data_IF_996523563176
#
_entry.id   IF_996523563176
#
_cell.length_a   1.000
_cell.length_b   1.000
_cell.length_c   1.000
_cell.angle_alpha   90.00
_cell.angle_beta   90.00
_cell.angle_gamma   90.00
#
_symmetry.space_group_name_H-M   'P 1'
#
loop_
_entity.id
_entity.type
_entity.pdbx_description
1 polymer ?
#
# COMPACT_ATOMS: atom_id res chain seq x y z
N UNK A 1 -11.37 -27.06 -53.82
CA UNK A 1 -10.89 -26.06 -54.36
C UNK A 1 -10.91 -24.80 -53.89
N UNK A 2 -9.68 -24.72 -53.17
CA UNK A 2 -9.13 -23.25 -53.24
C UNK A 2 -10.06 -21.55 -52.59
N UNK A 3 -9.66 -20.92 -52.14
CA UNK A 3 -8.77 -20.11 -51.37
C UNK A 3 -8.80 -19.27 -51.16
N UNK A 4 -8.05 -18.71 -49.90
CA UNK A 4 -7.79 -17.32 -48.84
C UNK A 4 -8.18 -15.98 -50.21
N UNK A 5 -8.56 -15.02 -48.79
CA UNK A 5 -8.27 -13.48 -49.07
C UNK A 5 -9.19 -13.12 -47.73
N UNK A 6 -9.17 -12.59 -46.78
CA UNK A 6 -7.62 -11.59 -46.32
C UNK A 6 -7.78 -11.26 -45.22
N UNK A 7 -7.11 -11.37 -43.95
CA UNK A 7 -6.92 -10.32 -43.07
C UNK A 7 -6.69 -9.25 -43.46
N UNK A 8 -7.52 -7.72 -42.81
CA UNK A 8 -7.35 -6.53 -43.01
C UNK A 8 -8.33 -6.01 -41.90
N UNK A 9 -9.64 -6.27 -41.14
CA UNK A 9 -10.25 -5.65 -40.53
C UNK A 9 -10.07 -5.69 -38.99
N UNK A 10 -9.03 -5.85 -38.73
CA UNK A 10 -8.59 -6.20 -37.36
C UNK A 10 -7.68 -5.45 -36.65
N UNK A 11 -6.80 -4.88 -37.70
CA UNK A 11 -5.64 -3.86 -36.94
C UNK A 11 -6.10 -2.32 -37.16
N UNK A 12 -7.37 -1.71 -37.97
CA UNK A 12 -7.55 -0.33 -37.98
C UNK A 12 -8.51 0.24 -36.74
N UNK A 13 -8.73 -0.62 -35.32
CA UNK A 13 -9.39 -0.12 -34.52
C UNK A 13 -8.58 -0.09 -33.33
N UNK A 14 -7.20 -0.11 -33.33
CA UNK A 14 -5.86 -0.25 -32.51
C UNK A 14 -4.91 0.60 -32.71
N UNK A 15 -4.99 1.32 -33.54
CA UNK A 15 -4.29 2.89 -34.13
C UNK A 15 -5.05 4.20 -34.44
N UNK A 16 -5.97 4.42 -33.36
CA UNK A 16 -6.48 5.65 -33.31
C UNK A 16 -6.76 6.67 -32.23
N UNK A 17 -5.92 6.02 -30.91
CA UNK A 17 -5.84 6.46 -30.10
C UNK A 17 -4.69 7.33 -29.08
N UNK A 18 -3.68 7.75 -29.95
CA UNK A 18 -2.57 8.49 -29.80
C UNK A 18 -2.44 9.95 -30.92
N UNK A 19 -3.03 10.98 -30.39
CA UNK A 19 -2.63 12.34 -30.89
C UNK A 19 -3.39 13.38 -30.14
N UNK A 20 -3.03 14.60 -29.09
CA UNK A 20 -3.86 15.07 -28.62
C UNK A 20 -4.58 16.60 -29.18
N UNK A 21 -4.32 15.91 -30.57
CA UNK A 21 -4.81 17.26 -31.24
C UNK A 21 -6.67 16.66 -31.90
N UNK A 22 -7.24 15.60 -31.46
CA UNK A 22 -8.90 15.04 -31.18
C UNK A 22 -9.30 16.05 -30.09
N UNK A 23 -8.53 16.66 -29.57
CA UNK A 23 -9.21 17.29 -28.38
C UNK A 23 -9.56 18.75 -28.14
N UNK A 24 -9.03 18.66 -29.38
CA UNK A 24 -8.89 20.80 -29.27
C UNK A 24 -10.87 21.02 -30.19
N UNK A 25 -11.26 20.28 -31.09
CA UNK A 25 -11.93 20.18 -32.02
C UNK A 25 -13.36 20.10 -31.31
N UNK A 26 -13.62 19.69 -30.22
CA UNK A 26 -14.56 19.44 -29.26
C UNK A 26 -15.18 20.69 -28.49
N UNK A 27 -14.21 21.52 -28.18
CA UNK A 27 -14.37 22.01 -27.23
C UNK A 27 -15.05 23.67 -27.58
N UNK A 28 -15.30 23.74 -29.00
CA UNK A 28 -15.48 24.81 -29.62
C UNK A 28 -17.00 24.92 -29.50
N UNK A 29 -18.32 24.04 -29.48
CA UNK A 29 -19.23 24.07 -29.54
C UNK A 29 -20.29 23.88 -28.20
N UNK A 30 -19.96 24.73 -27.17
CA UNK A 30 -20.49 24.60 -26.03
C UNK A 30 -20.37 26.46 -25.74
N UNK A 31 -20.12 26.90 -26.20
CA UNK A 31 -20.02 28.60 -25.72
C UNK A 31 -20.83 29.71 -26.77
N UNK A 32 -22.20 29.72 -26.74
CA UNK A 32 -23.06 30.87 -27.12
C UNK A 32 -24.31 30.69 -25.99
N UNK A 33 -24.06 31.62 -24.81
CA UNK A 33 -25.00 32.90 -24.41
C UNK A 33 -24.97 33.24 -23.40
N UNK A 34 -25.03 34.47 -22.84
CA UNK A 34 -24.90 35.38 -21.62
C UNK A 34 -26.05 35.77 -21.10
N UNK A 35 -26.05 36.62 -20.34
CA UNK A 35 -26.56 37.68 -19.14
C UNK A 35 -27.43 37.39 -17.61
N UNK A 36 -27.31 37.53 -16.47
CA UNK A 36 -26.70 38.85 -15.91
C UNK A 36 -26.48 39.12 -14.73
N UNK A 37 -26.30 39.91 -14.14
CA UNK A 37 -25.32 40.38 -12.56
C UNK A 37 -26.82 41.18 -11.61
N UNK A 38 -26.69 40.97 -10.28
CA UNK A 38 -27.07 41.66 -9.52
C UNK A 38 -25.85 41.57 -8.25
N UNK A 39 -25.53 42.98 -8.04
CA UNK A 39 -24.61 43.44 -6.70
C UNK A 39 -26.17 44.01 -5.98
N UNK A 40 -26.07 44.81 -5.22
CA UNK A 40 -24.74 44.35 -3.52
C UNK A 40 -26.19 44.80 -2.66
N UNK A 41 -26.23 44.53 -1.23
CA UNK A 41 -25.98 45.20 -0.48
C UNK A 41 -25.32 44.34 1.08
N UNK A 42 -23.98 45.66 1.35
CA UNK A 42 -23.18 44.79 2.90
C UNK A 42 -24.35 45.45 3.89
N UNK A 43 -23.92 45.06 4.85
CA UNK A 43 -23.33 45.80 6.08
C UNK A 43 -22.45 44.65 7.18
N UNK A 44 -21.91 45.10 7.77
CA UNK A 44 -21.00 44.90 8.95
C UNK A 44 -21.06 46.08 10.17
N UNK A 45 -20.64 46.11 11.23
CA UNK A 45 -19.45 45.57 12.64
C UNK A 45 -20.04 44.66 13.48
N UNK A 46 -18.89 44.23 13.95
CA UNK A 46 -17.92 44.35 15.48
C UNK A 46 -18.07 43.03 16.28
N UNK A 47 -16.96 43.14 16.63
CA UNK A 47 -15.98 42.76 18.28
C UNK A 47 -16.59 41.40 18.71
N UNK A 48 -16.15 40.32 18.67
CA UNK A 48 -15.15 39.30 19.98
C UNK A 48 -15.76 38.31 20.41
N UNK A 49 -14.81 37.41 21.96
CA UNK A 49 -13.79 37.52 21.86
C UNK A 49 -13.19 36.15 21.09
N UNK A 50 -11.97 35.83 21.11
CA UNK A 50 -11.05 34.59 21.42
C UNK A 50 -11.43 33.88 22.13
N UNK A 51 -11.48 32.13 21.29
CA UNK A 51 -11.96 31.24 21.79
C UNK A 51 -11.02 30.01 20.70
N UNK A 52 -9.78 29.87 22.42
CA UNK A 52 -8.61 28.89 22.21
C UNK A 52 -9.22 27.47 21.18
N UNK A 53 -8.51 27.47 20.21
CA UNK A 53 -8.62 26.58 19.28
C UNK A 53 -8.59 25.05 20.29
N UNK A 54 -9.67 24.34 20.88
CA UNK A 54 -10.12 22.70 21.36
C UNK A 54 -9.27 21.94 20.41
N UNK A 55 -8.56 20.88 20.81
CA UNK A 55 -8.35 20.01 19.81
C UNK A 55 -9.18 19.22 19.79
N UNK A 56 -10.10 19.02 18.33
CA UNK A 56 -10.75 17.82 17.80
C UNK A 56 -10.37 17.15 18.14
N UNK A 57 -9.92 15.97 18.99
CA UNK A 57 -9.93 14.45 19.11
C UNK A 57 -10.69 13.48 18.35
N UNK A 58 -10.64 13.43 16.96
CA UNK A 58 -11.65 12.56 16.54
C UNK A 58 -11.11 11.09 16.88
N UNK A 59 -11.63 10.67 17.82
CA UNK A 59 -11.73 9.14 18.40
C UNK A 59 -11.70 8.00 17.12
N UNK A 60 -11.00 7.39 16.89
CA UNK A 60 -10.70 6.62 16.05
C UNK A 60 -11.18 5.03 16.44
N UNK A 61 -12.19 4.95 15.50
CA UNK A 61 -12.89 3.35 15.53
C UNK A 61 -12.45 2.79 14.07
N UNK A 62 -11.03 2.17 14.32
CA UNK A 62 -10.92 1.36 13.95
C UNK A 62 -11.44 0.01 14.08
N UNK A 63 -11.59 -1.13 13.18
CA UNK A 63 -12.57 -2.19 13.79
C UNK A 63 -11.74 -2.56 14.96
N UNK A 64 -12.70 -3.16 15.46
CA UNK A 64 -12.12 -3.62 17.67
C UNK A 64 -10.99 -3.71 17.61
N UNK A 65 -9.57 -3.90 18.49
CA UNK A 65 -8.74 -4.60 18.53
C UNK A 65 -8.76 -5.82 18.70
N UNK A 66 -7.87 -6.37 17.78
CA UNK A 66 -7.47 -7.90 17.50
C UNK A 66 -8.11 -8.40 18.67
N UNK A 67 -9.48 -9.40 18.26
CA UNK A 67 -10.10 -9.66 19.48
C UNK A 67 -9.37 -10.69 19.91
N UNK A 68 -9.46 -10.63 21.73
CA UNK A 68 -8.24 -11.08 22.88
C UNK A 68 -8.31 -12.95 22.68
N UNK A 69 -9.17 -13.42 22.33
CA UNK A 69 -9.05 -14.17 21.60
C UNK A 69 -8.19 -14.91 20.70
N UNK A 70 -7.00 -14.28 20.32
CA UNK A 70 -5.89 -14.71 20.11
C UNK A 70 -5.23 -15.35 20.24
N UNK A 71 -5.13 -15.55 21.75
CA UNK A 71 -4.46 -16.72 22.84
C UNK A 71 -5.73 -17.25 23.02
N UNK A 72 -6.14 -18.56 22.52
CA UNK A 72 -7.17 -19.56 23.25
C UNK A 72 -6.53 -19.94 24.53
N UNK A 73 -7.54 -19.30 25.56
CA UNK A 73 -7.02 -18.76 26.73
C UNK A 73 -6.47 -20.31 27.77
N UNK A 74 -6.83 -21.22 26.51
CA UNK A 74 -6.23 -22.61 27.62
C UNK A 74 -5.32 -23.30 26.28
N UNK A 75 -4.62 -22.46 25.49
CA UNK A 75 -3.68 -23.54 25.03
C UNK A 75 -1.93 -23.18 25.38
N UNK A 76 -1.36 -24.42 25.78
CA UNK A 76 0.10 -24.02 26.19
C UNK A 76 0.65 -23.79 25.24
N UNK A 77 1.30 -22.68 25.37
CA UNK A 77 2.87 -21.82 24.50
C UNK A 77 3.23 -23.11 23.77
N UNK A 78 3.58 -23.97 23.97
CA UNK A 78 4.38 -25.29 23.74
C UNK A 78 3.30 -26.14 22.58
N UNK A 79 2.40 -25.68 21.55
CA UNK A 79 1.55 -26.31 20.53
C UNK A 79 1.06 -25.39 19.96
N UNK A 80 1.76 -24.56 18.85
CA UNK A 80 1.89 -23.34 18.08
C UNK A 80 1.54 -24.51 16.58
N UNK A 81 0.89 -24.55 15.95
CA UNK A 81 0.35 -25.09 15.02
C UNK A 81 0.65 -24.68 13.27
N UNK A 82 1.87 -24.54 12.71
CA UNK A 82 2.93 -23.91 11.41
C UNK A 82 2.08 -24.09 10.79
N UNK A 83 2.00 -22.89 9.92
CA UNK A 83 0.81 -22.81 8.62
C UNK A 83 1.75 -23.02 7.69
N UNK A 84 1.09 -24.40 6.59
CA UNK A 84 1.41 -24.60 5.26
C UNK A 84 1.90 -23.22 4.25
N UNK A 85 2.98 -23.54 3.64
CA UNK A 85 2.83 -22.49 2.33
C UNK A 85 1.82 -23.40 1.21
N UNK A 86 1.20 -22.30 1.06
CA UNK A 86 -0.53 -22.22 -0.22
C UNK A 86 0.46 -22.28 -1.51
N UNK A 87 1.51 -21.59 -1.70
CA UNK A 87 2.35 -21.34 -2.99
C UNK A 87 3.71 -19.92 -2.78
N UNK A 88 4.43 -20.01 -3.36
CA UNK A 88 5.35 -19.34 -3.62
C UNK A 88 6.04 -18.93 -4.78
N UNK A 89 6.16 -17.77 -5.18
CA UNK A 89 6.37 -17.20 -6.57
C UNK A 89 7.41 -15.57 -6.53
N UNK A 90 8.31 -15.92 -7.56
CA UNK A 90 9.03 -14.93 -7.70
C UNK A 90 8.41 -13.63 -8.09
N UNK A 91 7.93 -12.58 -7.92
CA UNK A 91 7.79 -11.01 -8.12
C UNK A 91 8.22 -10.56 -9.18
N UNK A 92 7.16 -10.28 -10.17
CA UNK A 92 7.58 -9.70 -11.67
C UNK A 92 7.86 -8.17 -11.83
N UNK A 93 9.18 -7.61 -12.03
CA UNK A 93 9.59 -6.65 -12.72
C UNK A 93 8.54 -5.65 -13.55
N UNK A 94 8.24 -5.21 -13.58
CA UNK A 94 7.52 -4.27 -14.31
C UNK A 94 7.46 -2.62 -14.11
N UNK A 95 7.34 -1.78 -15.22
CA UNK A 95 7.32 -0.18 -14.67
C UNK A 95 6.10 0.22 -14.87
N UNK A 96 6.05 1.55 -13.92
CA UNK A 96 5.13 1.85 -13.10
C UNK A 96 5.27 3.63 -12.65
N UNK A 97 4.32 4.04 -12.89
CA UNK A 97 4.49 5.93 -12.77
C UNK A 97 5.44 6.99 -13.58
N UNK A 98 6.69 7.41 -13.21
CA UNK A 98 7.02 7.92 -14.70
C UNK A 98 8.37 7.84 -14.35
N UNK A 99 9.02 6.53 -15.19
CA UNK A 99 10.21 5.74 -14.91
C UNK A 99 10.76 5.10 -14.12
N UNK A 100 9.55 4.85 -12.60
CA UNK A 100 9.72 4.06 -11.70
C UNK A 100 9.82 2.65 -11.91
N UNK A 101 10.41 1.74 -11.57
CA UNK A 101 10.43 0.25 -11.68
C UNK A 101 10.09 -0.34 -10.29
N UNK A 102 9.23 -1.84 -10.27
CA UNK A 102 8.85 -1.95 -9.09
C UNK A 102 8.57 -4.16 -9.31
N UNK A 103 8.92 -4.35 -8.60
CA UNK A 103 8.30 -6.07 -9.00
C UNK A 103 7.00 -6.10 -7.64
N UNK A 104 6.58 -6.33 -8.18
CA UNK A 104 4.84 -6.71 -8.19
C UNK A 104 4.75 -8.10 -7.91
N UNK A 105 3.77 -8.31 -6.44
CA UNK A 105 3.77 -9.80 -6.18
C UNK A 105 2.14 -10.06 -5.84
N UNK A 106 1.50 -9.25 -5.30
CA UNK A 106 0.35 -9.36 -4.94
C UNK A 106 -0.66 -8.43 -6.41
N UNK A 107 -1.48 -8.59 -6.51
CA UNK A 107 -1.96 -7.43 -7.93
C UNK A 107 -1.86 -8.18 -9.41
N UNK A 108 -0.86 -9.62 -9.41
CA UNK A 108 -0.28 -9.36 -10.32
C UNK A 108 -1.66 -11.09 -10.96
N UNK A 109 -1.64 -11.52 -12.14
CA UNK A 109 -2.39 -12.67 -12.54
C UNK A 109 -2.43 -14.00 -11.56
N UNK A 110 -1.68 -14.26 -11.09
CA UNK A 110 -0.98 -15.23 -10.08
C UNK A 110 -1.69 -15.09 -8.38
N UNK A 111 -1.66 -13.37 -8.20
CA UNK A 111 -2.03 -13.34 -6.96
C UNK A 111 -2.91 -12.31 -7.61
N UNK A 112 -4.48 -12.01 -7.73
CA UNK A 112 -5.20 -10.58 -8.28
C UNK A 112 -4.66 -9.82 -7.09
N UNK A 113 -5.48 -10.35 -6.35
CA UNK A 113 -5.57 -9.63 -4.89
C UNK A 113 -5.73 -10.76 -3.47
N UNK A 114 -5.33 -10.89 -2.73
CA UNK A 114 -5.08 -11.73 -1.50
C UNK A 114 -5.86 -11.16 0.03
N UNK A 115 -6.95 -10.83 -0.26
CA UNK A 115 -7.80 -10.10 1.23
C UNK A 115 -7.00 -9.98 2.46
N UNK A 116 -7.05 -8.92 3.09
CA UNK A 116 -7.32 -7.52 2.84
C UNK A 116 -6.23 -6.87 1.53
N UNK A 117 -5.02 -7.86 0.99
CA UNK A 117 -4.27 -7.37 0.34
C UNK A 117 -4.64 -7.01 -1.03
N UNK A 118 -4.22 -5.91 -1.32
CA UNK A 118 -4.99 -5.55 -2.60
C UNK A 118 -3.41 -5.70 -3.70
N UNK A 119 -2.52 -5.09 -3.35
CA UNK A 119 -1.05 -4.86 -3.95
C UNK A 119 0.19 -5.23 -2.96
N UNK A 120 0.86 -5.80 -3.90
CA UNK A 120 2.33 -5.37 -3.58
C UNK A 120 3.18 -5.58 -4.11
N UNK A 121 3.80 -3.99 -3.63
CA UNK A 121 5.28 -3.77 -4.69
C UNK A 121 6.74 -3.89 -3.72
N UNK A 122 7.38 -4.12 -4.37
CA UNK A 122 9.20 -4.03 -4.14
C UNK A 122 9.30 -2.58 -5.44
N UNK A 123 9.30 -1.69 -4.79
CA UNK A 123 10.09 -0.64 -5.90
C UNK A 123 11.59 -0.31 -5.37
N UNK A 124 12.42 0.15 -6.67
CA UNK A 124 13.82 0.53 -6.65
C UNK A 124 13.66 1.85 -7.40
N UNK A 125 13.72 2.93 -7.31
CA UNK A 125 13.49 4.27 -8.02
C UNK A 125 14.82 4.88 -7.80
N UNK A 126 15.30 4.64 -8.84
CA UNK A 126 16.44 5.61 -9.44
C UNK A 126 16.14 7.21 -9.59
N UNK A 127 16.98 7.99 -8.95
CA UNK A 127 16.59 9.85 -8.77
C UNK A 127 16.13 10.22 -10.82
N UNK A 128 15.44 11.05 -10.53
CA UNK A 128 14.46 11.71 -11.81
C UNK A 128 13.44 10.80 -12.22
N UNK A 129 13.55 9.71 -11.60
CA UNK A 129 12.10 8.46 -11.49
C UNK A 129 10.77 8.59 -10.08
N UNK A 130 9.71 8.73 -10.56
CA UNK A 130 9.03 8.43 -9.19
C UNK A 130 7.45 8.35 -9.54
N UNK A 131 6.20 9.04 -8.57
CA UNK A 131 4.86 8.56 -8.98
C UNK A 131 4.83 10.13 -9.03
N UNK A 132 4.28 11.04 -9.78
CA UNK A 132 3.80 12.39 -9.61
C UNK A 132 2.33 12.23 -10.16
N UNK A 133 1.37 13.25 -9.21
CA UNK A 133 0.22 13.09 -9.10
C UNK A 133 -0.78 12.31 -9.73
N UNK A 134 -1.30 11.59 -8.65
CA UNK A 134 -2.24 10.16 -8.89
C UNK A 134 -3.54 10.26 -7.48
N UNK A 135 -4.53 10.06 -8.31
CA UNK A 135 -5.62 9.77 -6.95
C UNK A 135 -5.50 8.32 -6.46
N UNK A 136 -6.23 8.38 -5.35
CA UNK A 136 -6.79 6.90 -5.12
C UNK A 136 -8.21 7.21 -4.29
N UNK A 137 -8.85 5.66 -3.88
CA UNK A 137 -10.30 5.61 -3.37
C UNK A 137 -10.44 4.23 -2.78
N UNK A 138 -10.89 4.17 -1.94
CA UNK A 138 -11.62 3.15 -1.36
C UNK A 138 -10.37 1.96 -0.33
N UNK A 139 -9.04 2.08 -0.58
CA UNK A 139 -8.27 1.50 0.07
C UNK A 139 -7.15 2.24 0.88
N UNK A 140 -6.45 1.43 1.69
CA UNK A 140 -5.00 2.45 2.66
C UNK A 140 -3.84 2.08 2.04
N UNK A 141 -2.81 2.81 1.68
CA UNK A 141 -1.41 2.18 0.93
C UNK A 141 -0.51 2.41 2.26
N UNK A 142 0.13 1.48 2.32
CA UNK A 142 1.30 1.84 3.33
C UNK A 142 2.52 1.56 2.79
N UNK A 143 3.22 2.88 3.11
CA UNK A 143 4.70 2.83 2.07
C UNK A 143 6.17 2.51 3.24
N UNK A 144 6.31 1.96 3.02
CA UNK A 144 7.87 1.30 4.03
C UNK A 144 8.71 1.19 3.36
N UNK A 145 9.98 2.47 3.48
CA UNK A 145 11.07 2.86 2.73
C UNK A 145 12.55 1.96 3.47
N UNK A 146 13.04 0.98 2.63
CA UNK A 146 13.87 0.22 2.89
C UNK A 146 15.79 1.07 3.08
N UNK A 147 15.72 2.21 1.96
CA UNK A 147 16.65 2.64 1.96
C UNK A 147 16.70 4.09 1.33
N UNK A 148 17.11 5.30 1.55
CA UNK A 148 17.04 6.51 1.00
C UNK A 148 15.97 7.40 1.64
N UNK A 149 15.10 7.62 0.76
CA UNK A 149 14.57 9.00 1.92
C UNK A 149 13.07 9.16 -0.12
N UNK A 150 11.85 9.40 0.55
CA UNK A 150 10.90 9.83 -0.09
C UNK A 150 9.89 11.12 -0.06
N UNK A 151 9.59 11.85 -0.99
CA UNK A 151 8.99 13.02 -0.27
C UNK A 151 7.74 12.71 -0.73
N UNK A 152 6.49 13.12 0.07
CA UNK A 152 4.96 12.86 -0.63
C UNK A 152 4.05 14.03 -0.01
N UNK A 153 3.20 14.78 -0.86
CA UNK A 153 2.52 15.79 -1.30
C UNK A 153 1.12 15.65 -1.63
N UNK A 154 0.20 15.99 -0.68
CA UNK A 154 -1.30 15.98 -1.36
C UNK A 154 -2.06 17.06 -1.35
N UNK A 155 -2.98 17.01 -2.03
CA UNK A 155 -4.05 18.30 -2.49
C UNK A 155 -4.99 19.04 -1.12
N UNK A 156 -4.48 17.94 0.18
CA UNK A 156 -5.20 18.26 1.29
C UNK A 156 -4.22 19.27 2.05
N UNK A 157 -2.92 19.30 1.62
CA UNK A 157 -2.02 20.20 2.09
C UNK A 157 -1.20 19.40 3.17
N UNK A 158 -1.31 17.98 3.29
CA UNK A 158 -0.08 17.58 4.15
C UNK A 158 1.13 16.98 2.56
N UNK A 159 2.31 17.25 3.57
CA UNK A 159 3.57 17.00 3.09
C UNK A 159 4.15 16.56 4.17
N UNK A 160 5.16 15.48 3.22
CA UNK A 160 6.26 15.14 4.40
C UNK A 160 7.79 14.35 3.42
N UNK A 161 8.11 13.44 4.55
CA UNK A 161 9.53 13.36 4.07
C UNK A 161 9.09 11.74 4.94
N UNK A 162 9.17 10.37 3.81
CA UNK A 162 9.45 9.71 4.47
C UNK A 162 10.97 8.96 4.51
N UNK A 163 11.65 8.52 5.59
CA UNK A 163 13.33 8.34 5.56
C UNK A 163 13.26 6.50 5.83
N UNK A 164 14.69 6.38 5.77
CA UNK A 164 14.91 4.88 5.82
C UNK A 164 14.40 4.59 6.86
N UNK A 165 13.77 3.28 6.88
CA UNK A 165 13.23 2.87 8.24
C UNK A 165 11.85 3.27 8.72
N UNK A 166 11.13 4.24 8.08
CA UNK A 166 9.99 4.95 8.27
C UNK A 166 8.85 4.09 7.61
N UNK A 167 7.95 4.03 7.99
CA UNK A 167 6.52 4.14 7.24
C UNK A 167 5.51 5.21 6.84
N UNK A 168 4.73 5.30 5.87
CA UNK A 168 3.82 5.78 5.89
C UNK A 168 2.46 5.09 5.50
N UNK A 169 1.27 5.40 6.74
CA UNK A 169 -0.38 4.61 6.86
C UNK A 169 -0.88 6.06 5.92
N UNK A 170 -1.48 5.51 4.86
CA UNK A 170 -2.32 6.51 3.97
C UNK A 170 -3.75 6.02 4.09
N UNK A 171 -4.64 6.20 4.98
CA UNK A 171 -5.90 6.37 4.44
C UNK A 171 -6.68 6.84 3.42
N UNK A 172 -7.01 6.47 2.12
CA UNK A 172 -7.22 7.34 1.10
C UNK A 172 -9.10 7.62 1.12
N UNK A 173 -9.85 7.04 1.75
CA UNK A 173 -11.48 6.52 1.99
C UNK A 173 -11.76 6.99 0.36
N UNK A 174 -13.09 8.00 0.90
CA UNK A 174 -13.58 8.80 -0.36
C UNK A 174 -12.60 9.42 -1.17
N UNK A 175 -11.42 9.72 -1.43
CA UNK A 175 -10.40 10.18 -2.38
C UNK A 175 -9.10 10.95 -1.84
N UNK A 176 -8.40 10.85 -1.95
CA UNK A 176 -6.93 11.61 -2.43
C UNK A 176 -6.11 11.60 -3.53
N UNK A 177 -5.66 12.91 -3.72
CA UNK A 177 -4.89 12.94 -5.36
C UNK A 177 -3.67 13.31 -4.09
N UNK A 178 -2.38 12.90 -4.46
CA UNK A 178 -1.35 13.02 -3.91
C UNK A 178 0.31 12.40 -5.03
N UNK A 179 1.52 12.65 -4.96
CA UNK A 179 2.69 12.51 -5.53
C UNK A 179 3.99 11.94 -4.24
N UNK A 180 4.65 10.93 -4.46
CA UNK A 180 4.91 9.88 -4.33
C UNK A 180 6.80 10.32 -4.75
N UNK A 181 7.74 11.08 -4.32
CA UNK A 181 8.72 11.87 -5.24
C UNK A 181 10.50 11.07 -4.76
N UNK A 182 10.73 10.07 -4.91
CA UNK A 182 12.29 9.86 -4.26
C UNK A 182 13.13 10.98 -4.53
N UNK A 183 13.85 11.04 -3.17
CA UNK A 183 14.84 11.77 -3.36
C UNK A 183 16.12 11.78 -3.81
N UNK A 184 17.45 12.48 -4.00
CA UNK A 184 18.32 11.98 -4.76
C UNK A 184 19.30 11.80 -3.31
N UNK A 185 20.05 9.69 -3.53
CA UNK A 185 20.26 10.13 -2.72
C UNK A 185 22.05 10.41 -3.30
N UNK A 186 22.82 10.77 -1.92
CA UNK A 186 24.15 11.18 -2.52
C UNK A 186 25.18 10.54 -3.28
N UNK A 187 25.15 9.49 -2.86
CA UNK A 187 25.84 8.34 -3.95
C UNK A 187 25.39 8.06 -5.46
N UNK A 188 24.16 8.89 -5.70
CA UNK A 188 23.12 8.51 -6.92
C UNK A 188 22.60 6.73 -6.68
N UNK A 189 22.19 6.55 -5.80
CA UNK A 189 21.71 5.07 -5.67
C UNK A 189 20.34 5.04 -5.90
N UNK A 190 19.69 4.29 -6.11
CA UNK A 190 18.19 4.22 -6.09
C UNK A 190 17.64 4.27 -4.38
N UNK A 191 16.27 5.04 -4.54
CA UNK A 191 15.65 4.89 -3.39
C UNK A 191 14.25 3.47 -3.57
N UNK A 192 14.66 2.81 -2.11
CA UNK A 192 14.32 0.92 -2.46
C UNK A 192 13.10 1.13 -0.74
N UNK A 193 11.89 0.54 -1.22
CA UNK A 193 11.09 -0.06 -0.53
C UNK A 193 9.87 -0.68 -1.12
N UNK A 194 8.82 -0.45 0.23
CA UNK A 194 7.53 -1.42 -0.27
C UNK A 194 6.59 -0.45 -0.17
N UNK A 195 5.42 -0.57 -1.49
CA UNK A 195 4.06 -0.47 -1.49
C UNK A 195 3.06 -1.51 -0.95
N UNK A 196 2.46 -1.74 -0.12
CA UNK A 196 1.30 -2.37 -0.05
C UNK A 196 -0.25 -1.94 -0.01
N UNK A 197 -0.64 -1.92 -1.02
CA UNK A 197 -2.52 -1.45 -0.49
C UNK A 197 -3.16 -2.46 0.21
N UNK A 198 -3.68 -1.88 1.14
CA UNK A 198 -4.61 -3.03 2.21
C UNK A 198 -6.25 -2.06 1.77
N UNK A 199 -7.43 -3.22 1.66
CA UNK A 199 -8.43 -2.94 1.02
C UNK A 199 -9.47 -2.20 2.53
N UNK A 200 -9.98 -0.90 2.36
CA UNK A 200 -10.95 -0.60 3.46
C UNK A 200 -12.16 -1.81 3.73
N UNK A 201 -12.84 -2.24 4.79
CA UNK A 201 -14.22 -2.27 5.21
C UNK A 201 -14.80 -1.53 4.09
N UNK A 202 -15.92 -2.13 3.72
CA UNK A 202 -17.06 -1.53 2.61
C UNK A 202 -17.39 -0.33 3.29
N UNK A 203 -17.90 0.14 4.95
CA UNK A 203 -18.42 0.92 5.40
C UNK A 203 -17.28 1.92 6.04
N UNK A 204 -16.15 1.84 5.50
CA UNK A 204 -15.16 3.01 5.46
C UNK A 204 -14.71 3.10 4.76
N UNK A 205 -14.94 3.23 3.09
CA UNK A 205 -14.61 3.05 1.86
C UNK A 205 -14.57 5.00 1.67
N UNK A 206 -15.45 4.98 2.39
CA UNK A 206 -15.96 6.93 2.03
C UNK A 206 -15.70 7.78 3.39
N UNK A 207 -14.94 7.04 4.33
CA UNK A 207 -14.32 8.09 5.24
C UNK A 207 -13.25 9.23 4.62
N UNK A 208 -12.88 10.33 5.90
CA UNK A 208 -12.21 11.38 5.28
C UNK A 208 -10.82 10.78 4.79
N UNK A 209 -9.95 11.01 3.61
CA UNK A 209 -8.21 11.00 3.87
C UNK A 209 -7.79 11.36 5.19
N UNK A 210 -6.85 10.23 5.54
CA UNK A 210 -5.78 10.35 6.39
C UNK A 210 -4.42 9.87 6.80
N UNK A 211 -3.22 10.34 7.43
CA UNK A 211 -1.88 10.05 7.23
C UNK A 211 -1.76 9.29 8.68
N UNK A 212 -1.09 8.56 8.69
CA UNK A 212 -0.24 7.84 9.87
C UNK A 212 1.14 7.49 9.85
N UNK A 213 2.07 8.83 9.92
CA UNK A 213 3.43 8.57 10.06
C UNK A 213 3.93 7.54 11.15
N UNK A 214 4.99 6.24 11.08
CA UNK A 214 5.53 5.83 12.56
C UNK A 214 7.06 5.63 11.97
N UNK A 215 7.71 6.55 12.61
CA UNK A 215 9.04 6.95 12.62
C UNK A 215 9.89 5.39 13.30
N UNK A 216 10.91 5.28 12.52
CA UNK A 216 12.06 4.27 12.76
C UNK A 216 12.42 3.94 13.68
N UNK A 217 12.30 4.93 14.76
CA UNK A 217 13.04 4.96 16.01
C UNK A 217 11.59 4.99 16.65
N UNK A 218 10.17 4.87 16.61
CA UNK A 218 9.29 4.80 17.33
C UNK A 218 8.56 2.87 17.20
N UNK A 219 9.44 2.36 16.10
CA UNK A 219 9.39 0.68 15.84
C UNK A 219 10.13 -0.22 16.91
N UNK A 220 9.57 -1.02 17.93
CA UNK A 220 10.68 -1.83 18.57
C UNK A 220 11.02 -2.73 17.57
N UNK A 221 12.67 -3.06 18.62
CA UNK A 221 13.12 -4.16 18.09
C UNK A 221 13.62 -4.97 18.83
N UNK A 222 13.36 -5.99 18.61
CA UNK A 222 13.24 -7.27 19.77
C UNK A 222 14.77 -8.37 19.11
N UNK A 223 16.06 -9.21 19.62
CA UNK A 223 16.38 -10.41 19.43
C UNK A 223 15.87 -11.36 19.97
N UNK A 224 15.98 -12.38 19.37
CA UNK A 224 15.67 -13.76 20.15
C UNK A 224 16.69 -14.67 18.98
N UNK A 225 16.37 -15.90 19.47
CA UNK A 225 17.10 -16.89 19.25
C UNK A 225 18.84 -16.81 19.37
N UNK A 226 19.10 -16.49 20.55
CA UNK A 226 20.34 -15.93 21.21
C UNK A 226 20.95 -14.91 20.50
N UNK A 227 20.04 -14.47 19.78
CA UNK A 227 20.16 -12.61 19.27
C UNK A 227 20.90 -12.81 17.26
N UNK A 228 20.52 -14.17 16.69
CA UNK A 228 20.22 -14.59 15.62
C UNK A 228 19.05 -13.95 14.82
N UNK A 229 18.38 -13.87 15.56
CA UNK A 229 17.62 -13.20 14.65
C UNK A 229 16.49 -12.04 15.31
N UNK A 230 16.91 -11.10 14.44
CA UNK A 230 16.34 -9.50 14.62
C UNK A 230 14.58 -9.28 14.05
N UNK A 231 14.02 -8.69 15.01
CA UNK A 231 12.64 -8.21 14.56
C UNK A 231 12.21 -7.07 14.65
N UNK A 232 11.63 -6.40 13.96
CA UNK A 232 11.49 -4.90 14.15
C UNK A 232 9.68 -5.32 14.05
N UNK A 233 9.17 -4.84 15.00
CA UNK A 233 7.64 -5.14 15.25
C UNK A 233 6.66 -3.90 14.81
N UNK A 234 6.29 -3.65 13.37
CA UNK A 234 5.99 -2.34 12.49
C UNK A 234 4.67 -2.40 13.18
N UNK A 235 3.77 -3.54 13.26
CA UNK A 235 2.49 -3.88 13.77
C UNK A 235 2.41 -4.96 13.83
N UNK A 236 1.31 -5.12 15.29
CA UNK A 236 1.32 -6.38 15.86
C UNK A 236 1.67 -6.72 17.45
N UNK A 237 2.27 -7.62 17.47
CA UNK A 237 2.79 -8.68 18.70
C UNK A 237 3.78 -9.71 18.19
N UNK A 238 4.88 -10.14 18.62
CA UNK A 238 6.19 -10.35 18.65
C UNK A 238 6.54 -10.66 20.21
N UNK A 239 6.81 -11.64 20.65
CA UNK A 239 8.06 -12.35 21.26
C UNK A 239 7.39 -11.83 23.05
N UNK A 240 6.18 -11.50 23.18
CA UNK A 240 5.61 -10.76 24.43
C UNK A 240 6.01 -8.41 24.21
N UNK A 241 6.28 -8.54 23.12
CA UNK A 241 6.37 -7.27 22.86
C UNK A 241 5.50 -6.84 21.39
N UNK A 242 4.54 -5.62 22.42
CA UNK A 242 3.68 -5.21 21.57
C UNK A 242 4.59 -3.43 20.61
N UNK A 243 3.52 -3.80 19.67
CA UNK A 243 3.79 -2.54 18.35
C UNK A 243 3.03 -0.93 18.92
N UNK A 244 3.42 -0.05 18.39
CA UNK A 244 2.56 0.98 18.53
C UNK A 244 1.20 0.78 17.79
N UNK A 245 0.08 1.19 18.30
CA UNK A 245 -1.42 0.71 17.91
C UNK A 245 -1.96 1.53 17.16
N UNK A 246 -2.94 1.47 16.51
CA UNK A 246 -4.14 2.61 15.71
C UNK A 246 -3.54 3.18 14.58
N UNK A 247 -2.62 2.45 13.93
CA UNK A 247 -1.94 2.66 12.57
C UNK A 247 -2.67 2.78 11.56
N UNK A 248 -3.97 1.44 10.69
CA UNK A 248 -4.06 1.39 9.91
C UNK A 248 -5.83 1.22 10.38
N UNK A 249 -7.10 1.16 9.55
CA UNK A 249 -8.51 0.83 9.64
C UNK A 249 -8.64 -0.52 9.58
N UNK A 250 -8.06 -1.35 8.78
CA UNK A 250 -7.87 -2.61 8.10
C UNK A 250 -7.08 -3.46 9.23
N UNK A 251 -7.24 -4.10 10.15
CA UNK A 251 -5.93 -4.95 11.47
C UNK A 251 -5.15 -5.45 9.59
N UNK A 252 -3.58 -4.97 10.47
CA UNK A 252 -2.84 -5.47 9.80
C UNK A 252 -1.74 -5.82 10.83
N UNK A 253 -0.47 -6.66 10.47
CA UNK A 253 0.23 -6.83 11.26
C UNK A 253 1.11 -6.76 10.56
N UNK A 254 2.48 -6.46 10.77
CA UNK A 254 3.83 -6.66 10.09
C UNK A 254 5.00 -6.07 10.63
N UNK A 255 5.98 -7.32 10.00
CA UNK A 255 7.16 -7.62 10.75
C UNK A 255 8.23 -7.19 9.45
N UNK A 256 9.46 -6.81 9.76
CA UNK A 256 10.47 -6.80 9.25
C UNK A 256 11.61 -7.93 10.07
N UNK A 257 11.92 -8.93 9.31
CA UNK A 257 12.51 -10.16 10.30
C UNK A 257 14.23 -10.41 9.45
N UNK A 258 15.17 -10.09 10.28
CA UNK A 258 16.29 -10.94 9.67
C UNK A 258 16.97 -11.85 10.30
N UNK A 259 17.04 -13.12 9.68
CA UNK A 259 17.83 -14.16 10.28
C UNK A 259 19.23 -14.33 9.82
N UNK A 260 20.29 -14.75 10.77
CA UNK A 260 21.73 -14.84 10.20
C UNK A 260 21.52 -16.46 10.22
N UNK A 261 22.80 -16.45 9.58
CA UNK A 261 23.05 -18.02 9.45
C UNK A 261 22.83 -18.99 10.67
N UNK A 262 21.95 -20.23 10.24
CA UNK A 262 21.94 -21.27 11.76
C UNK A 262 20.61 -20.78 12.47
N UNK A 263 20.09 -19.56 12.47
CA UNK A 263 19.09 -18.58 13.23
C UNK A 263 17.55 -19.10 12.57
N UNK A 264 16.85 -19.37 13.97
CA UNK A 264 15.57 -19.64 13.66
C UNK A 264 14.48 -18.90 14.51
N UNK A 265 13.40 -18.54 14.13
CA UNK A 265 12.04 -18.34 14.47
C UNK A 265 10.68 -18.95 14.20
N UNK A 266 9.95 -18.86 15.20
CA UNK A 266 8.53 -19.19 14.93
C UNK A 266 7.73 -17.98 15.25
N UNK A 267 7.24 -16.71 14.53
CA UNK A 267 6.49 -15.45 14.35
C UNK A 267 5.07 -16.05 14.78
N UNK A 268 4.34 -16.15 16.31
CA UNK A 268 3.12 -16.37 16.05
C UNK A 268 2.26 -15.68 15.55
N UNK A 269 0.61 -15.72 14.25
CA UNK A 269 0.03 -15.27 13.79
C UNK A 269 -1.75 -15.45 14.31
N UNK A 270 -2.34 -14.21 14.47
CA UNK A 270 -3.91 -14.37 14.41
C UNK A 270 -4.03 -15.90 13.62
N UNK A 271 -5.28 -16.65 14.54
CA UNK A 271 -6.02 -17.57 13.52
C UNK A 271 -6.83 -17.09 12.61
N UNK A 272 -7.04 -17.31 11.46
CA UNK A 272 -7.96 -16.72 10.69
C UNK A 272 -7.31 -15.71 9.81
N UNK A 273 -6.34 -15.10 10.30
CA UNK A 273 -5.74 -14.01 8.96
C UNK A 273 -5.32 -14.85 7.89
N UNK A 274 -5.24 -13.92 7.01
CA UNK A 274 -4.21 -14.14 5.63
C UNK A 274 -2.77 -13.98 6.29
N UNK A 275 -1.86 -14.80 5.87
CA UNK A 275 -0.48 -14.36 5.88
C UNK A 275 0.02 -14.87 4.50
N UNK A 276 1.31 -13.69 4.24
CA UNK A 276 2.66 -13.72 3.70
C UNK A 276 3.48 -13.20 4.42
N UNK A 277 5.10 -13.92 3.47
CA UNK A 277 5.81 -13.75 3.68
C UNK A 277 6.64 -13.02 2.33
N UNK A 278 7.19 -11.57 2.30
CA UNK A 278 8.20 -11.24 0.90
C UNK A 278 9.49 -10.89 1.38
N UNK A 279 10.36 -12.33 0.32
CA UNK A 279 11.64 -12.31 1.03
C UNK A 279 12.61 -10.81 0.07
N UNK A 280 13.23 -9.98 0.80
CA UNK A 280 13.85 -8.87 0.55
C UNK A 280 15.53 -9.67 0.21
N UNK A 281 16.20 -10.04 1.27
CA UNK A 281 17.85 -10.47 0.56
C UNK A 281 17.91 -11.89 1.19
N UNK A 282 18.73 -12.95 0.39
CA UNK A 282 18.90 -14.23 0.95
C UNK A 282 17.85 -15.03 0.63
N UNK A 283 18.50 -16.26 1.12
CA UNK A 283 17.62 -17.30 1.29
C UNK A 283 16.59 -17.73 2.37
N UNK A 284 15.72 -17.79 2.84
CA UNK A 284 15.08 -18.15 3.91
C UNK A 284 14.21 -19.40 3.69
N UNK A 285 14.14 -20.44 4.67
CA UNK A 285 13.40 -21.73 4.52
C UNK A 285 11.92 -21.60 5.57
N UNK A 286 10.99 -21.73 4.81
CA UNK A 286 9.82 -21.44 5.68
C UNK A 286 9.04 -22.89 6.00
N UNK A 287 8.53 -23.05 7.05
CA UNK A 287 7.99 -24.25 7.22
C UNK A 287 8.22 -24.96 8.55
N UNK A 288 8.24 -26.33 8.64
CA UNK A 288 8.78 -27.38 9.26
C UNK A 288 8.78 -28.77 9.41
N UNK A 289 9.90 -29.22 9.53
CA UNK A 289 10.39 -30.23 9.24
C UNK A 289 10.52 -31.21 7.25
N UNK A 290 9.53 -31.97 7.16
CA UNK A 290 10.03 -32.20 5.88
C UNK A 290 8.82 -31.39 4.80
N UNK A 291 8.19 -30.15 5.07
CA UNK A 291 7.20 -29.25 4.31
C UNK A 291 8.11 -28.40 4.43
N UNK A 292 9.61 -28.27 4.84
CA UNK A 292 10.17 -27.08 5.04
C UNK A 292 10.17 -26.72 3.31
N UNK A 293 10.65 -25.22 2.67
CA UNK A 293 10.55 -24.86 1.23
C UNK A 293 11.65 -23.72 1.65
N UNK A 294 12.91 -23.94 1.28
CA UNK A 294 13.61 -22.73 1.11
C UNK A 294 13.54 -21.43 -0.03
N UNK A 295 12.76 -20.70 0.31
CA UNK A 295 12.82 -19.59 -0.77
C UNK A 295 14.04 -18.22 -1.22
N UNK A 296 14.40 -17.79 -2.13
CA UNK A 296 15.51 -17.41 -2.40
C UNK A 296 14.43 -15.61 -2.57
N UNK A 297 15.39 -14.59 -2.66
CA UNK A 297 15.08 -13.46 -2.88
C UNK A 297 13.64 -12.87 -4.08
N UNK A 298 13.14 -11.95 -3.74
CA UNK A 298 11.78 -11.53 -4.14
C UNK A 298 10.70 -12.04 -4.48
N UNK A 299 10.96 -13.50 -4.07
CA UNK A 299 9.44 -14.43 -3.94
C UNK A 299 8.68 -13.84 -2.70
N UNK A 300 7.46 -14.17 -3.06
CA UNK A 300 6.25 -13.81 -2.27
C UNK A 300 6.07 -15.36 -1.47
N UNK A 301 5.90 -15.84 -0.08
CA UNK A 301 5.47 -17.53 0.07
C UNK A 301 4.01 -16.97 0.67
N UNK A 302 3.15 -17.25 0.11
CA UNK A 302 1.16 -17.01 0.85
C UNK A 302 1.23 -18.30 1.67
N UNK A 303 0.70 -18.16 2.48
CA UNK A 303 1.04 -19.07 3.55
C UNK A 303 -0.77 -19.99 3.73
N UNK A 304 -1.29 -20.77 3.82
CA UNK A 304 -2.27 -21.34 4.53
C UNK A 304 -2.75 -20.48 5.72
N UNK A 305 -4.24 -20.30 5.27
CA UNK A 305 -5.09 -19.81 7.04
C UNK A 305 -5.14 -20.26 8.14
N UNK A 306 -4.87 -22.13 7.88
CA UNK A 306 -4.95 -22.91 8.85
C UNK A 306 -3.52 -23.06 9.57
N UNK A 307 -3.85 -22.70 10.73
CA UNK A 307 -2.78 -22.54 11.90
C UNK A 307 -2.36 -21.53 12.13
N UNK A 308 -1.62 -21.23 13.86
CA UNK A 308 -1.56 -19.65 14.27
C UNK A 308 -0.05 -19.26 14.51
N UNK A 309 0.72 -20.16 13.76
CA UNK A 309 2.35 -19.54 13.38
C UNK A 309 3.15 -20.05 12.10
N UNK A 310 3.81 -18.74 11.71
CA UNK A 310 5.17 -18.90 10.29
C UNK A 310 6.37 -19.20 11.55
N UNK A 311 7.07 -20.37 10.56
CA UNK A 311 8.39 -20.93 11.06
C UNK A 311 9.07 -20.18 10.28
N UNK A 312 10.25 -20.07 10.18
CA UNK A 312 11.52 -19.59 9.60
C UNK A 312 12.65 -19.41 9.65
N UNK A 313 13.85 -19.82 9.11
CA UNK A 313 14.90 -20.03 9.45
C UNK A 313 15.95 -20.37 8.03
N UNK A 314 17.04 -19.86 8.55
CA UNK A 314 18.59 -19.66 7.50
C UNK A 314 19.58 -21.12 7.94
N UNK A 315 19.63 -21.62 6.97
CA UNK A 315 21.17 -23.12 6.99
C UNK A 315 22.35 -22.14 8.11
N UNK A 316 22.63 -23.29 8.91
CA UNK A 316 24.04 -22.85 9.44
C UNK A 316 25.40 -22.67 8.16
N UNK A 317 25.62 -22.79 7.14
CA UNK A 317 26.19 -22.91 5.60
C UNK A 317 25.93 -21.23 4.85
N UNK A 318 24.51 -21.28 5.03
CA UNK A 318 24.34 -19.80 4.55
C UNK A 318 25.60 -18.87 4.67
N UNK A 319 26.01 -18.13 3.44
CA UNK A 319 26.79 -17.11 3.26
C UNK A 319 26.35 -15.83 3.61
N UNK A 320 25.13 -15.62 3.46
CA UNK A 320 24.07 -14.42 3.63
C UNK A 320 23.23 -14.46 4.87
N UNK A 321 22.51 -13.21 5.47
CA UNK A 321 21.43 -13.51 6.26
C UNK A 321 20.06 -13.44 5.37
N UNK A 322 18.75 -14.47 5.91
CA UNK A 322 17.65 -14.24 5.40
C UNK A 322 16.96 -12.99 6.09
N UNK A 323 16.42 -12.20 5.00
CA UNK A 323 15.61 -10.97 5.23
C UNK A 323 14.14 -10.92 4.62
N UNK A 324 13.12 -10.63 5.44
CA UNK A 324 11.79 -10.57 4.67
C UNK A 324 10.94 -10.44 5.71
N UNK A 325 10.04 -9.40 5.04
CA UNK A 325 8.66 -9.04 5.66
C UNK A 325 7.48 -10.13 5.45
N UNK A 326 7.09 -10.27 6.99
CA UNK A 326 6.22 -11.41 7.37
C UNK A 326 4.52 -9.84 7.07
N UNK A 327 3.67 -10.14 6.71
CA UNK A 327 1.93 -9.68 6.83
C UNK A 327 1.26 -10.55 7.10
N UNK A 328 0.54 -9.76 8.08
CA UNK A 328 -1.24 -10.88 8.12
C UNK A 328 -2.17 -9.64 8.23
N UNK A 329 -3.20 -10.18 8.02
CA UNK A 329 -4.21 -8.92 7.86
C UNK A 329 -5.34 -10.12 8.01
N UNK A 330 -6.75 -9.25 8.54
CA UNK A 330 -7.96 -9.45 8.61
C UNK A 330 -8.45 -9.76 7.68
N UNK A 331 -8.66 -11.01 7.20
CA UNK A 331 -9.80 -10.89 5.90
C UNK A 331 -10.86 -10.06 5.77
N UNK A 332 -11.31 -9.50 5.10
CA UNK A 332 -12.52 -9.18 4.54
C UNK A 332 -13.89 -9.77 3.78
N UNK A 333 -14.82 -10.53 4.49
CA UNK A 333 -15.54 -10.85 3.86
C UNK A 333 -16.64 -9.60 2.89
N UNK A 334 -16.16 -9.15 1.92
CA UNK A 334 -16.47 -8.42 0.81
C UNK A 334 -16.08 -8.42 -0.25
N UNK A 335 -16.85 -8.15 -1.53
CA UNK A 335 -16.27 -8.21 -2.85
C UNK A 335 -15.38 -6.72 -3.22
N UNK A 336 -14.55 -7.00 -3.88
CA UNK A 336 -13.55 -6.41 -4.26
C UNK A 336 -13.62 -6.19 -5.29
N UNK A 337 -14.16 -4.53 -6.09
CA UNK A 337 -13.85 -4.72 -7.31
C UNK A 337 -13.05 -3.26 -7.95
N UNK A 338 -11.71 -3.37 -8.11
CA UNK A 338 -10.80 -2.70 -8.33
C UNK A 338 -10.19 -2.29 -10.19
N UNK A 339 -10.64 -1.17 -10.61
CA UNK A 339 -10.04 -0.08 -11.77
C UNK A 339 -8.79 0.68 -11.75
N UNK A 340 -7.90 0.61 -11.56
CA UNK A 340 -6.44 1.22 -11.38
C UNK A 340 -6.10 1.38 -10.61
N UNK A 341 -6.51 2.96 -9.68
CA UNK A 341 -6.41 3.52 -8.65
C UNK A 341 -7.96 3.27 -7.85
N UNK A 342 -8.72 2.60 -8.09
CA UNK A 342 -10.47 3.34 -7.35
C UNK A 342 -10.67 1.24 -7.04
N UNK A 343 -10.79 1.22 -5.65
CA UNK A 343 -11.05 -0.02 -5.38
C UNK A 343 -12.20 -0.14 -4.10
N UNK A 344 -13.56 -0.46 -4.76
CA UNK A 344 -14.85 -0.35 -4.41
C UNK A 344 -15.42 -1.59 -4.31
N UNK A 345 -16.74 -2.12 -4.06
CA UNK A 345 -17.20 -3.16 -3.97
C UNK A 345 -18.65 -3.77 -4.97
N UNK A 346 -18.57 -2.69 -6.05
CA UNK A 346 -19.68 -2.42 -7.43
C UNK A 346 -18.96 -2.17 -8.07
N UNK A 347 -19.39 -2.10 -9.46
CA UNK A 347 -19.21 -1.76 -10.65
C UNK A 347 -19.30 -0.28 -11.20
N UNK A 348 -20.58 0.10 -10.59
CA UNK A 348 -21.29 1.44 -10.25
C UNK A 348 -20.61 1.97 -9.26
N UNK A 349 -20.09 1.64 -8.02
CA UNK A 349 -19.16 2.83 -7.31
C UNK A 349 -17.58 2.98 -7.73
N UNK A 350 -17.14 2.11 -8.49
CA UNK A 350 -16.02 2.51 -9.38
C UNK A 350 -16.13 3.65 -10.56
N UNK A 351 -17.35 3.44 -11.01
CA UNK A 351 -17.68 3.66 -12.15
C UNK A 351 -17.87 5.32 -11.72
N UNK A 352 -18.56 5.67 -10.40
CA UNK A 352 -18.60 6.66 -10.28
C UNK A 352 -17.87 7.51 -9.47
N UNK A 353 -16.78 6.54 -8.94
CA UNK A 353 -15.06 6.88 -8.24
C UNK A 353 -14.72 7.78 -9.74
N UNK A 354 -14.81 7.75 -10.56
CA UNK A 354 -14.23 7.77 -12.22
C UNK A 354 -14.78 9.22 -12.02
N UNK A 355 -16.10 9.13 -12.61
CA UNK A 355 -16.67 10.23 -12.76
C UNK A 355 -16.49 11.26 -11.78
N UNK A 356 -16.47 10.69 -10.32
CA UNK A 356 -16.75 12.18 -8.99
C UNK A 356 -14.98 12.48 -9.17
N UNK A 357 -13.66 11.49 -10.04
CA UNK A 357 -12.66 12.41 -10.38
C UNK A 357 -12.59 13.42 -11.26
N UNK A 358 -13.10 13.10 -12.33
CA UNK A 358 -12.95 14.03 -13.62
C UNK A 358 -13.74 14.84 -13.07
N UNK A 359 -14.68 14.86 -12.54
CA UNK A 359 -15.94 16.30 -12.21
C UNK A 359 -15.15 17.24 -10.88
N UNK A 360 -14.43 16.96 -10.36
CA UNK A 360 -13.82 16.69 -8.75
C UNK A 360 -15.12 17.35 -8.08
N UNK A 361 -15.75 15.95 -7.72
CA UNK A 361 -16.49 16.08 -6.57
C UNK A 361 -16.45 14.88 -5.86
N UNK A 362 -17.48 14.89 -4.86
CA UNK A 362 -17.46 13.41 -3.83
C UNK A 362 -16.14 13.31 -3.11
N UNK A 363 -15.21 14.40 -2.68
CA UNK A 363 -14.34 13.80 -2.50
C UNK A 363 -12.78 14.28 -2.85
N UNK A 364 -13.21 14.71 -4.59
CA UNK A 364 -12.30 14.85 -5.03
C UNK A 364 -11.98 16.93 -5.59
N UNK A 365 -12.63 17.23 -4.81
CA UNK A 365 -13.09 19.09 -5.00
C UNK A 365 -11.76 19.54 -4.93
N UNK A 366 -10.40 19.20 -4.36
CA UNK A 366 -9.27 19.52 -4.17
C UNK A 366 -8.66 19.29 -5.26
N UNK A 367 -8.87 18.57 -5.83
CA UNK A 367 -8.35 18.11 -7.32
C UNK A 367 -8.29 18.89 -8.13
N UNK A 368 -8.76 19.97 -8.47
CA UNK A 368 -9.61 21.42 -9.13
C UNK A 368 -8.35 21.77 -9.53
N UNK A 369 -7.40 22.08 -10.53
CA UNK A 369 -6.11 22.64 -10.69
C UNK A 369 -4.75 22.72 -9.61
N UNK A 370 -5.37 21.75 -8.87
CA UNK A 370 -4.08 21.18 -7.64
C UNK A 370 -3.04 20.16 -8.77
N UNK A 371 -1.84 20.78 -8.22
CA UNK A 371 -0.67 20.29 -8.89
C UNK A 371 0.38 20.15 -7.88
N UNK A 372 1.19 19.34 -7.34
CA UNK A 372 1.93 19.22 -6.65
C UNK A 372 3.34 19.91 -6.72
N UNK A 373 3.66 20.70 -5.88
CA UNK A 373 5.42 21.18 -6.16
C UNK A 373 6.86 19.91 -6.54
N UNK A 374 6.43 18.82 -5.91
CA UNK A 374 7.26 17.86 -5.78
C UNK A 374 7.45 17.25 -7.25
N UNK A 375 6.16 16.91 -7.76
CA UNK A 375 5.41 16.38 -9.25
C UNK A 375 6.45 17.01 -10.25
N UNK A 376 6.30 18.57 -10.00
CA UNK A 376 6.73 19.57 -11.50
C UNK A 376 8.43 19.24 -11.22
N UNK A 377 8.94 18.45 -10.73
CA UNK A 377 10.56 18.13 -10.74
C UNK A 377 10.90 17.28 -11.92
N UNK A 378 9.33 16.15 -12.48
CA UNK A 378 9.88 15.25 -13.76
C UNK A 378 9.72 16.34 -14.88
N UNK A 379 9.48 17.63 -14.66
CA UNK A 379 9.17 18.35 -16.24
C UNK A 379 10.25 18.81 -16.89
N UNK A 380 11.44 18.52 -16.96
CA UNK A 380 12.84 19.07 -17.50
C UNK A 380 13.56 18.67 -18.20
#
# INVERSE_FOLDING_TARGET
MKLLISYSIISAVAILFYSSSFWSQLTSLLHQTPLASFLSTTQNPSNGPSRRASSNSTSFFGLPLVPPTFFAPNKPRNMTVPRAIRQAFLAIEQSEGAGARVRRSIGTPKLRNFSPFLMLDHFSVAPGAGFPDHPHRGQETITYLLNGAVDHEDFAGNAGTIEAGDLQFMTAGRGIMHAEMPRQNPDGSANVGMQLWVDLPEKLKTCEPRYRDLRAAEIPTIKVDDGNVTIKIISGQSHGTDSVQELAYTPVWIFDITIAPGGKVTQPLPVGWNAFAYTLAGSTAFGVGKDQTTVGQYHNVVFEQKGDSVSAEVAKEANENGQFILVAGLPLDQKVVQYGPFVLNTQEEVYQAMLDYQSHQNGFERAKGWQSEIGKSMVH
#
